data_IF_365902747365
#
_entry.id   IF_365902747365
#
_cell.length_a   1.000
_cell.length_b   1.000
_cell.length_c   1.000
_cell.angle_alpha   90.00
_cell.angle_beta   90.00
_cell.angle_gamma   90.00
#
_symmetry.space_group_name_H-M   'P 1'
#
loop_
_entity.id
_entity.type
_entity.pdbx_description
1 polymer ?
#
# COMPACT_ATOMS: atom_id res chain seq x y z
N UNK A 1 11.12 -14.79 -23.60
CA UNK A 1 10.74 -15.46 -22.25
C UNK A 1 12.19 -14.71 -21.76
N UNK A 2 12.14 -13.72 -21.09
CA UNK A 2 13.56 -12.46 -21.07
C UNK A 2 13.58 -13.48 -19.65
N UNK A 3 14.54 -14.10 -19.28
CA UNK A 3 15.41 -14.17 -17.86
C UNK A 3 16.10 -12.74 -17.48
N UNK A 4 15.24 -12.45 -16.69
CA UNK A 4 15.95 -10.90 -16.08
C UNK A 4 16.57 -11.71 -15.21
N UNK A 5 18.23 -11.62 -15.29
CA UNK A 5 18.99 -11.64 -14.51
C UNK A 5 18.98 -11.49 -13.09
N UNK A 6 17.96 -12.15 -12.05
CA UNK A 6 18.21 -11.12 -10.83
C UNK A 6 19.41 -11.05 -10.33
N UNK A 7 19.66 -9.54 -9.96
CA UNK A 7 20.98 -8.79 -9.10
C UNK A 7 21.30 -9.66 -7.81
N UNK A 8 22.45 -9.97 -7.45
CA UNK A 8 22.93 -10.25 -6.75
C UNK A 8 22.64 -9.31 -5.34
N UNK A 9 21.98 -10.17 -4.12
CA UNK A 9 22.24 -9.27 -3.25
C UNK A 9 22.77 -8.33 -2.50
N UNK A 10 24.35 -8.98 -2.69
CA UNK A 10 25.33 -7.52 -2.70
C UNK A 10 25.49 -6.84 -3.37
N UNK A 11 25.69 -7.09 -4.56
CA UNK A 11 25.19 -5.96 -6.06
C UNK A 11 23.91 -5.01 -5.33
N UNK A 12 22.78 -5.08 -5.42
CA UNK A 12 21.52 -4.83 -4.69
C UNK A 12 22.32 -3.65 -3.73
N UNK A 13 23.12 -4.29 -2.59
CA UNK A 13 23.09 -3.57 -1.63
C UNK A 13 24.60 -2.37 -1.40
N UNK A 14 25.53 -2.68 -2.38
CA UNK A 14 26.51 -1.62 -3.02
C UNK A 14 25.84 -0.69 -3.76
N UNK A 15 24.77 -0.93 -4.60
CA UNK A 15 24.12 0.15 -4.94
C UNK A 15 23.18 1.27 -4.08
N UNK A 16 22.64 0.43 -2.86
CA UNK A 16 22.26 1.49 -2.07
C UNK A 16 23.08 2.20 -1.38
N UNK A 17 24.70 1.87 -1.24
CA UNK A 17 25.76 2.56 -0.83
C UNK A 17 25.98 3.54 -1.59
N UNK A 18 25.98 3.65 -2.73
CA UNK A 18 26.84 4.52 -3.47
C UNK A 18 25.50 5.46 -4.13
N UNK A 19 23.80 5.14 -3.89
CA UNK A 19 23.05 5.96 -4.01
C UNK A 19 22.27 6.50 -2.73
N UNK A 20 22.61 6.74 -1.66
CA UNK A 20 22.50 6.95 -0.35
C UNK A 20 21.29 7.90 0.31
N UNK A 21 21.23 8.63 -0.88
CA UNK A 21 19.95 9.22 -0.97
C UNK A 21 18.72 9.83 -1.64
N UNK A 22 19.25 8.31 -2.75
CA UNK A 22 18.07 8.28 -3.77
C UNK A 22 16.78 7.60 -2.95
N UNK A 23 15.47 7.61 -2.95
CA UNK A 23 14.37 6.76 -2.02
C UNK A 23 14.21 5.78 -2.77
N UNK A 24 13.74 4.73 -2.21
CA UNK A 24 13.76 2.93 -2.07
C UNK A 24 12.96 2.87 -3.88
N UNK A 25 11.84 3.37 -3.84
CA UNK A 25 11.08 2.81 -5.00
C UNK A 25 11.81 3.48 -6.24
N UNK A 26 12.41 4.67 -6.33
CA UNK A 26 13.47 5.03 -7.48
C UNK A 26 14.55 4.32 -7.79
N UNK A 27 15.19 3.76 -6.96
CA UNK A 27 16.34 3.13 -6.69
C UNK A 27 16.14 1.15 -7.78
N UNK A 28 14.99 0.94 -6.47
CA UNK A 28 14.41 -0.47 -7.21
C UNK A 28 14.36 -0.40 -8.94
N UNK A 29 13.16 0.86 -9.12
CA UNK A 29 13.09 1.35 -10.66
C UNK A 29 14.05 1.35 -11.23
N UNK A 30 15.28 1.91 -10.87
CA UNK A 30 16.32 1.90 -11.41
C UNK A 30 17.35 0.79 -11.60
N UNK A 31 17.19 -0.28 -10.81
CA UNK A 31 18.00 -1.60 -10.91
C UNK A 31 17.30 -2.20 -11.54
N UNK A 32 15.79 -1.81 -11.89
CA UNK A 32 14.89 -3.06 -12.65
C UNK A 32 14.53 -4.25 -11.78
N UNK A 33 14.34 -3.91 -10.45
CA UNK A 33 13.78 -5.05 -9.47
C UNK A 33 12.75 -4.49 -8.58
N UNK A 34 11.50 -5.19 -8.19
CA UNK A 34 10.80 -4.21 -7.18
C UNK A 34 11.75 -4.35 -5.84
N UNK A 35 10.73 -2.90 -5.03
CA UNK A 35 10.87 -2.50 -3.41
C UNK A 35 11.25 -3.48 -2.72
N UNK A 36 10.58 -4.90 -2.88
CA UNK A 36 10.48 -5.68 -1.61
C UNK A 36 11.96 -6.51 -2.17
N UNK A 37 12.52 -6.78 -3.78
CA UNK A 37 13.76 -7.45 -3.76
C UNK A 37 14.80 -6.53 -2.91
N UNK A 38 14.74 -4.87 -2.91
CA UNK A 38 15.61 -4.16 -2.52
C UNK A 38 15.54 -4.37 -1.07
N UNK A 39 14.33 -4.58 -0.38
CA UNK A 39 14.12 -4.27 0.98
C UNK A 39 15.06 -5.88 1.80
N UNK A 40 14.78 -6.85 0.69
CA UNK A 40 15.22 -8.31 0.90
C UNK A 40 16.20 -8.52 1.30
N UNK A 41 17.28 -7.71 0.06
CA UNK A 41 18.60 -7.94 0.13
C UNK A 41 19.34 -7.26 1.35
N UNK A 42 18.60 -6.93 2.06
CA UNK A 42 19.29 -6.08 3.69
C UNK A 42 18.96 -7.45 4.86
N UNK A 43 18.05 -8.42 4.83
CA UNK A 43 17.89 -9.22 5.49
C UNK A 43 19.14 -10.07 6.47
N UNK A 44 19.08 -9.66 7.53
CA UNK A 44 20.87 -10.07 8.59
C UNK A 44 21.29 -8.62 8.59
N UNK A 45 21.17 -7.66 7.81
CA UNK A 45 21.79 -6.43 8.00
C UNK A 45 20.92 -5.01 8.03
N UNK A 46 20.48 -5.13 8.96
CA UNK A 46 19.37 -4.41 9.62
C UNK A 46 18.17 -4.78 9.38
N UNK A 47 17.73 -5.10 8.76
CA UNK A 47 16.85 -6.19 8.10
C UNK A 47 15.83 -7.30 8.55
N UNK A 48 15.04 -7.47 9.58
CA UNK A 48 14.64 -8.78 9.36
C UNK A 48 13.29 -9.21 8.98
N UNK A 49 13.00 -10.34 7.93
CA UNK A 49 11.99 -10.79 7.57
C UNK A 49 11.20 -11.33 8.27
N UNK A 50 9.54 -10.57 8.17
CA UNK A 50 8.50 -11.16 9.21
C UNK A 50 7.43 -11.25 8.34
N UNK A 51 6.43 -12.69 8.74
CA UNK A 51 5.56 -12.61 8.41
C UNK A 51 4.04 -11.94 8.30
N UNK A 52 3.41 -11.60 6.90
CA UNK A 52 2.95 -10.08 7.04
C UNK A 52 1.11 -10.83 7.42
N UNK A 53 1.43 -11.29 8.62
CA UNK A 53 0.04 -11.77 9.54
C UNK A 53 -0.64 -10.23 9.86
N UNK A 54 -1.63 -9.83 9.00
CA UNK A 54 -1.93 -8.82 9.00
C UNK A 54 -2.80 -8.36 10.66
N UNK A 55 -3.86 -9.31 10.50
CA UNK A 55 -4.22 -9.39 11.53
C UNK A 55 -3.87 -9.10 13.03
N UNK A 56 -2.70 -10.12 13.45
CA UNK A 56 -1.78 -9.75 14.38
C UNK A 56 -1.21 -8.47 14.44
N UNK A 57 0.00 -8.41 13.28
CA UNK A 57 0.28 -7.03 12.93
C UNK A 57 -0.81 -5.79 13.63
N UNK A 58 -2.34 -5.38 13.16
CA UNK A 58 -2.61 -4.30 13.21
C UNK A 58 -3.57 -4.36 14.97
N UNK A 59 -3.59 -5.64 15.23
CA UNK A 59 -3.89 -5.99 16.64
C UNK A 59 -3.01 -5.25 17.77
N UNK A 60 -1.19 -5.40 17.12
CA UNK A 60 -0.20 -5.50 17.87
C UNK A 60 0.20 -3.86 18.00
N UNK A 61 0.12 -3.13 16.93
CA UNK A 61 0.29 -1.97 16.18
C UNK A 61 -0.24 -0.93 17.59
N UNK A 62 -1.89 -1.50 18.13
CA UNK A 62 -2.23 -0.33 19.28
C UNK A 62 -1.10 -0.11 20.30
N UNK A 63 -0.73 -1.04 20.44
CA UNK A 63 0.38 -1.46 21.87
C UNK A 63 1.72 -0.60 21.46
N UNK A 64 2.26 -0.35 19.87
CA UNK A 64 2.97 0.52 19.68
C UNK A 64 2.80 2.02 19.70
N UNK A 65 1.57 2.72 20.09
CA UNK A 65 1.66 3.72 19.91
C UNK A 65 1.86 4.45 18.68
N UNK A 66 1.71 5.83 19.11
CA UNK A 66 1.90 6.76 17.74
C UNK A 66 2.73 6.10 17.08
N UNK A 67 2.59 6.53 15.55
CA UNK A 67 3.21 5.93 14.87
C UNK A 67 3.14 6.90 13.40
N UNK A 68 3.69 6.49 12.11
CA UNK A 68 3.21 7.63 11.16
C UNK A 68 2.90 6.49 9.88
N UNK A 69 1.85 5.73 9.63
CA UNK A 69 1.04 5.66 8.34
C UNK A 69 1.47 6.01 7.14
N UNK A 70 2.19 4.78 6.32
CA UNK A 70 2.43 5.51 4.81
C UNK A 70 1.74 4.66 3.58
N UNK A 71 1.04 5.25 3.28
CA UNK A 71 -0.08 4.29 1.79
C UNK A 71 0.44 5.37 0.66
N UNK A 72 0.44 4.41 -0.52
CA UNK A 72 1.00 5.20 -1.63
C UNK A 72 0.29 4.52 -3.04
N UNK A 73 0.30 5.44 -4.16
CA UNK A 73 -0.06 4.48 -5.11
C UNK A 73 1.37 5.54 -6.37
N UNK A 74 1.15 5.23 -7.84
CA UNK A 74 2.31 5.93 -8.71
C UNK A 74 2.31 7.44 -8.65
N UNK A 75 0.92 7.59 -8.36
CA UNK A 75 0.68 9.40 -8.64
C UNK A 75 0.85 9.64 -7.02
N UNK A 76 -0.01 9.71 -6.24
CA UNK A 76 0.00 9.89 -4.60
C UNK A 76 0.46 9.56 -3.39
N UNK A 77 1.19 10.64 -2.35
CA UNK A 77 1.61 9.55 -1.33
C UNK A 77 1.12 10.45 -0.28
N UNK A 78 0.19 9.17 0.75
CA UNK A 78 -0.55 9.46 2.02
C UNK A 78 0.08 9.31 3.33
N UNK A 79 0.65 9.82 4.10
CA UNK A 79 1.02 9.93 4.99
C UNK A 79 0.46 10.47 6.87
N UNK A 80 -0.03 9.64 7.84
CA UNK A 80 -0.61 9.93 8.70
C UNK A 80 -0.48 9.57 10.21
N UNK A 81 0.26 10.34 11.08
CA UNK A 81 0.43 10.39 12.26
C UNK A 81 -0.78 10.09 13.23
N UNK A 82 -0.89 8.93 14.29
CA UNK A 82 -1.42 8.23 15.06
C UNK A 82 -1.30 7.13 15.77
N UNK A 83 -2.64 6.60 16.12
CA UNK A 83 -2.43 5.40 16.58
C UNK A 83 -3.72 4.49 15.91
N UNK A 84 -3.03 3.06 15.71
CA UNK A 84 -3.59 1.87 15.06
C UNK A 84 -4.70 1.22 16.42
N UNK A 85 -5.92 2.02 16.42
CA UNK A 85 -7.13 2.09 17.50
C UNK A 85 -8.56 1.48 16.44
N UNK A 86 -9.29 1.21 17.22
CA UNK A 86 -10.58 0.32 16.52
C UNK A 86 -10.19 -0.60 15.53
N UNK A 87 -9.65 -1.31 15.59
CA UNK A 87 -9.13 -2.51 14.33
C UNK A 87 -10.29 -3.37 14.47
N UNK A 88 -10.51 -3.83 13.36
CA UNK A 88 -11.71 -4.75 12.65
C UNK A 88 -10.85 -5.57 12.04
N UNK A 89 -10.15 -6.60 12.36
CA UNK A 89 -9.98 -8.01 12.19
C UNK A 89 -10.79 -8.62 10.78
N UNK A 90 -10.45 -9.57 10.03
CA UNK A 90 -11.03 -10.42 8.87
C UNK A 90 -10.20 -10.53 7.69
N UNK A 91 -10.73 -11.86 7.86
CA UNK A 91 -9.87 -13.09 6.16
C UNK A 91 -9.74 -12.19 4.96
N UNK A 92 -11.14 -11.78 4.56
CA UNK A 92 -11.17 -10.72 3.01
C UNK A 92 -10.55 -9.22 3.31
N UNK A 93 -11.55 -8.44 4.25
CA UNK A 93 -11.36 -7.21 4.66
C UNK A 93 -10.93 -6.77 5.61
N UNK A 94 -10.16 -6.23 6.37
CA UNK A 94 -9.99 -5.52 7.27
C UNK A 94 -9.75 -4.03 8.04
N UNK A 95 -9.82 -3.54 8.76
CA UNK A 95 -10.16 -2.07 9.04
C UNK A 95 -9.40 -1.17 10.36
N UNK A 96 -8.92 -0.46 10.34
CA UNK A 96 -8.69 0.45 11.40
C UNK A 96 -9.42 1.84 11.15
N UNK A 97 -10.45 1.79 12.26
CA UNK A 97 -11.09 2.97 11.97
C UNK A 97 -10.94 4.06 13.31
N UNK A 98 -9.64 4.32 13.66
CA UNK A 98 -8.86 5.10 14.07
C UNK A 98 -9.58 7.07 14.00
N UNK A 99 -9.54 7.99 14.96
CA UNK A 99 -9.39 9.16 14.75
C UNK A 99 -8.54 10.16 13.79
N UNK A 100 -7.41 9.72 13.55
CA UNK A 100 -6.21 9.55 13.15
C UNK A 100 -5.71 9.16 11.50
N UNK A 101 -5.79 7.53 11.97
CA UNK A 101 -5.65 6.59 11.32
C UNK A 101 -6.69 5.78 10.80
N UNK A 102 -7.57 6.07 9.78
CA UNK A 102 -8.67 5.39 8.93
C UNK A 102 -7.55 4.52 7.68
N UNK A 103 -8.18 3.46 7.71
CA UNK A 103 -7.44 2.15 6.53
C UNK A 103 -8.98 1.24 6.70
N UNK A 104 -8.72 1.16 5.36
CA UNK A 104 -9.42 -0.22 4.69
C UNK A 104 -7.95 -1.27 3.68
N UNK A 105 -8.35 -2.26 4.63
CA UNK A 105 -7.16 -3.33 4.52
C UNK A 105 -7.70 -4.71 3.72
N UNK A 106 -7.25 -5.08 2.78
CA UNK A 106 -7.06 -6.26 1.78
C UNK A 106 -6.33 -7.27 2.27
N UNK A 107 -6.21 -8.11 3.52
CA UNK A 107 -5.35 -8.72 4.16
C UNK A 107 -4.07 -9.93 2.64
N UNK A 108 -5.22 -10.25 2.05
CA UNK A 108 -4.90 -11.62 1.11
C UNK A 108 -3.63 -10.71 -0.13
N UNK A 109 -3.85 -9.16 -0.06
CA UNK A 109 -3.10 -8.64 -1.11
C UNK A 109 -1.29 -8.57 -0.13
N UNK A 110 -1.28 -8.64 0.99
CA UNK A 110 -0.02 -8.93 1.47
C UNK A 110 1.09 -9.88 1.41
N UNK A 111 1.75 -9.85 0.67
CA UNK A 111 2.64 -11.22 0.29
C UNK A 111 3.99 -10.88 0.66
N UNK A 112 4.60 -10.45 1.26
CA UNK A 112 5.83 -9.68 1.80
C UNK A 112 6.01 -8.52 3.39
N UNK A 113 7.11 -9.11 3.95
CA UNK A 113 7.03 -8.42 5.51
C UNK A 113 8.16 -8.47 5.84
N UNK A 114 8.68 -6.68 6.02
CA UNK A 114 10.16 -6.75 6.68
C UNK A 114 10.02 -5.10 7.55
N UNK A 115 10.65 -6.14 8.87
CA UNK A 115 11.00 -4.90 9.94
C UNK A 115 12.44 -4.64 9.98
N UNK A 116 12.33 -2.86 8.88
CA UNK A 116 13.73 -2.44 8.35
C UNK A 116 14.38 -1.28 9.75
N UNK A 117 15.23 -1.29 10.10
CA UNK A 117 16.29 -0.30 11.07
C UNK A 117 17.35 0.15 10.04
N UNK A 118 17.19 1.54 10.06
CA UNK A 118 18.22 2.58 9.07
C UNK A 118 18.96 3.13 10.08
N UNK A 119 20.04 3.42 10.23
CA UNK A 119 21.26 4.07 10.71
C UNK A 119 21.62 5.44 9.78
N UNK A 120 21.59 6.78 10.30
CA UNK A 120 22.18 7.44 9.79
C UNK A 120 23.02 8.73 10.87
N UNK A 121 23.96 8.19 10.69
CA UNK A 121 24.91 8.56 11.84
C UNK A 121 24.63 7.64 12.91
N UNK A 122 24.12 8.82 14.33
CA UNK A 122 23.61 8.52 15.75
C UNK A 122 21.90 8.17 15.76
N UNK A 123 21.24 8.90 14.05
CA UNK A 123 20.00 8.00 14.14
C UNK A 123 19.40 6.86 14.16
N UNK A 124 18.57 6.28 14.71
CA UNK A 124 18.06 4.98 14.50
C UNK A 124 16.42 5.14 13.98
N UNK A 125 16.27 4.78 12.66
CA UNK A 125 14.70 5.30 12.19
C UNK A 125 14.40 3.67 11.78
N UNK A 126 13.51 2.95 12.43
CA UNK A 126 12.59 1.80 12.56
C UNK A 126 11.18 1.89 11.76
N UNK A 127 11.46 0.70 11.17
CA UNK A 127 9.76 1.03 10.02
C UNK A 127 9.19 -0.51 9.87
N UNK A 128 8.11 -0.46 9.92
CA UNK A 128 7.54 -2.31 9.35
C UNK A 128 7.14 -1.57 7.84
N UNK A 129 7.32 -2.71 6.86
CA UNK A 129 7.08 -2.50 5.14
C UNK A 129 6.41 -3.66 5.05
N UNK A 130 5.40 -3.26 4.45
CA UNK A 130 4.47 -4.57 3.42
C UNK A 130 4.30 -4.51 2.26
N UNK A 131 4.34 -5.61 1.32
CA UNK A 131 4.62 -5.33 -0.23
C UNK A 131 3.82 -6.23 -0.53
N UNK A 132 3.41 -6.34 -1.89
CA UNK A 132 1.85 -7.36 -2.37
C UNK A 132 3.02 -8.54 -3.38
N UNK A 133 2.41 -9.50 -3.45
CA UNK A 133 3.16 -10.50 -4.76
C UNK A 133 4.10 -10.26 -5.46
N UNK A 134 3.61 -8.67 -6.27
CA UNK A 134 4.78 -8.18 -7.24
C UNK A 134 5.69 -7.55 -6.77
N UNK A 135 6.03 -7.39 -5.49
CA UNK A 135 7.28 -6.69 -4.78
C UNK A 135 7.03 -5.08 -4.57
N UNK A 136 5.26 -4.56 -4.80
CA UNK A 136 5.16 -3.49 -4.93
C UNK A 136 4.91 -2.74 -3.22
N UNK A 137 5.19 -1.39 -3.23
CA UNK A 137 4.38 -1.43 -1.75
C UNK A 137 3.33 -1.10 -1.38
N UNK A 138 2.69 -2.02 -0.44
CA UNK A 138 1.51 -2.02 0.15
C UNK A 138 0.73 -0.89 1.16
N UNK A 139 1.84 -0.71 2.21
CA UNK A 139 1.48 -0.28 3.31
C UNK A 139 2.94 -0.32 4.07
N UNK A 140 3.51 0.68 4.95
CA UNK A 140 4.17 1.21 5.97
C UNK A 140 3.92 1.50 7.05
N UNK A 141 4.97 1.37 8.15
CA UNK A 141 4.50 1.78 9.62
C UNK A 141 5.82 1.97 10.22
N UNK A 142 5.66 3.60 10.46
CA UNK A 142 7.36 3.83 10.57
C UNK A 142 6.92 4.55 12.26
N UNK A 143 8.57 4.08 12.78
CA UNK A 143 7.98 4.43 14.69
C UNK A 143 8.37 6.03 14.36
N UNK A 144 7.65 6.90 15.76
CA UNK A 144 7.85 8.03 15.77
C UNK A 144 8.44 8.17 16.98
N UNK A 145 9.03 9.77 17.36
CA UNK A 145 9.95 9.41 18.83
C UNK A 145 8.79 9.27 20.13
N UNK A 146 7.48 9.28 19.56
CA UNK A 146 6.63 8.91 20.91
C UNK A 146 6.38 7.01 20.69
N UNK A 147 6.55 6.72 20.29
CA UNK A 147 6.60 5.15 19.64
C UNK A 147 6.85 4.22 20.48
N UNK A 148 6.19 3.49 21.49
CA UNK A 148 6.97 2.36 22.37
C UNK A 148 7.79 1.33 21.30
N UNK A 149 9.20 1.77 21.64
CA UNK A 149 9.80 0.82 21.48
C UNK A 149 10.01 -0.71 21.66
N UNK A 150 9.68 -1.14 23.35
CA UNK A 150 9.43 -2.30 23.12
C UNK A 150 8.42 -3.14 22.67
N UNK A 151 7.26 -2.47 22.90
CA UNK A 151 6.30 -2.98 22.01
C UNK A 151 5.81 -3.28 20.49
N UNK A 152 7.13 -2.32 19.97
CA UNK A 152 7.60 -2.71 18.69
C UNK A 152 8.37 -3.62 18.81
N UNK A 153 9.53 -4.40 19.38
CA UNK A 153 10.47 -5.46 19.39
C UNK A 153 9.73 -6.48 19.88
N UNK A 154 8.63 -6.29 20.68
CA UNK A 154 7.81 -7.84 20.90
C UNK A 154 6.91 -8.01 19.62
N UNK A 155 6.42 -6.67 18.99
CA UNK A 155 5.70 -7.11 17.80
C UNK A 155 6.74 -8.21 16.63
N UNK A 156 7.85 -7.24 16.42
CA UNK A 156 8.37 -8.08 15.47
C UNK A 156 8.99 -9.09 15.17
N UNK A 157 9.44 -9.32 17.27
CA UNK A 157 9.50 -10.90 17.12
C UNK A 157 8.80 -11.72 17.41
N UNK A 158 7.62 -11.31 17.39
CA UNK A 158 6.12 -12.22 17.63
C UNK A 158 5.77 -12.74 16.10
N UNK A 159 6.06 -11.85 15.06
CA UNK A 159 5.74 -11.87 13.21
C UNK A 159 7.10 -12.60 13.00
N UNK A 160 8.27 -12.51 13.51
CA UNK A 160 9.44 -13.01 13.12
C UNK A 160 9.09 -14.12 11.75
N UNK A 161 9.85 -14.13 10.62
CA UNK A 161 9.97 -15.39 9.76
C UNK A 161 11.29 -16.21 10.30
N UNK A 162 11.01 -17.39 9.82
CA UNK A 162 12.07 -18.18 9.71
C UNK A 162 12.99 -18.35 8.82
N UNK A 163 12.35 -18.31 8.01
CA UNK A 163 13.18 -17.56 6.36
C UNK A 163 13.81 -16.06 6.70
N UNK A 164 14.55 -16.06 6.33
CA UNK A 164 15.85 -14.57 6.82
C UNK A 164 16.62 -14.89 5.50
N UNK A 165 16.43 -15.47 4.64
CA UNK A 165 16.87 -15.30 3.12
C UNK A 165 17.01 -14.15 2.47
N UNK A 166 18.17 -13.30 1.96
CA UNK A 166 18.08 -12.29 1.18
C UNK A 166 17.59 -12.10 -0.17
N UNK A 167 16.91 -12.35 -0.20
CA UNK A 167 16.30 -13.04 -1.71
C UNK A 167 14.78 -12.90 -1.52
N UNK A 168 13.78 -12.56 -2.15
CA UNK A 168 12.34 -12.72 -2.14
C UNK A 168 12.13 -13.39 -3.65
N UNK A 169 10.69 -14.31 -3.57
CA UNK A 169 10.39 -14.79 -5.03
C UNK A 169 8.90 -13.83 -5.14
N UNK A 170 9.25 -12.80 -6.59
CA UNK A 170 8.17 -11.94 -6.82
C UNK A 170 7.53 -12.63 -7.61
N UNK A 171 5.79 -12.92 -7.90
CA UNK A 171 5.01 -13.04 -9.15
C UNK A 171 4.87 -11.96 -9.61
N UNK A 172 4.86 -12.64 -11.27
CA UNK A 172 4.63 -11.43 -12.37
C UNK A 172 4.15 -10.06 -11.83
N UNK A 173 3.60 -9.48 -12.39
CA UNK A 173 2.63 -8.40 -11.84
C UNK A 173 1.07 -8.84 -11.91
N UNK A 174 0.58 -8.94 -10.93
CA UNK A 174 -0.74 -9.09 -10.88
C UNK A 174 -2.07 -8.67 -12.55
N UNK A 175 -2.55 -9.58 -13.08
CA UNK A 175 -3.61 -8.40 -13.88
C UNK A 175 -3.85 -7.41 -13.04
N UNK A 176 -4.07 -6.47 -14.09
CA UNK A 176 -5.02 -5.33 -13.66
C UNK A 176 -6.26 -5.74 -13.21
N UNK A 177 -6.82 -5.96 -12.50
CA UNK A 177 -8.14 -5.85 -11.73
C UNK A 177 -9.25 -5.09 -11.69
N UNK A 178 -8.40 -3.93 -12.85
CA UNK A 178 -9.80 -2.99 -12.85
C UNK A 178 -10.49 -3.94 -14.32
N UNK A 179 -11.72 -4.20 -14.28
CA UNK A 179 -12.68 -4.83 -15.18
C UNK A 179 -12.45 -3.54 -16.08
N UNK A 180 -11.77 -4.57 -17.46
CA UNK A 180 -11.31 -4.07 -18.73
C UNK A 180 -12.77 -4.21 -19.44
N UNK A 181 -13.42 -3.40 -18.91
CA UNK A 181 -14.93 -3.07 -19.73
C UNK A 181 -14.47 -3.68 -21.34
N UNK A 182 -15.06 -4.77 -21.86
CA UNK A 182 -15.05 -5.37 -22.66
C UNK A 182 -15.71 -4.70 -24.29
N UNK A 183 -15.97 -3.11 -23.49
CA UNK A 183 -16.34 -2.12 -24.76
C UNK A 183 -17.93 -2.42 -24.79
N UNK A 184 -18.67 -3.94 -24.85
CA UNK A 184 -20.03 -4.00 -24.81
C UNK A 184 -20.39 -2.87 -24.67
N UNK A 185 -21.70 -2.78 -25.27
CA UNK A 185 -22.53 -1.41 -25.41
C UNK A 185 -23.43 -2.02 -23.84
N UNK A 186 -22.90 -1.74 -22.29
CA UNK A 186 -23.91 -1.42 -21.40
C UNK A 186 -24.89 -0.63 -21.55
N UNK A 187 -25.94 -0.90 -22.06
CA UNK A 187 -27.02 -0.27 -21.97
C UNK A 187 -27.13 0.90 -21.10
N UNK A 188 -27.12 2.26 -21.60
CA UNK A 188 -27.04 3.77 -21.17
C UNK A 188 -28.18 3.70 -20.04
N UNK A 189 -29.12 2.99 -20.54
CA UNK A 189 -30.15 2.73 -19.47
C UNK A 189 -30.50 2.45 -18.02
N UNK A 190 -29.68 0.65 -18.35
CA UNK A 190 -29.46 -0.31 -17.08
C UNK A 190 -28.43 0.44 -16.30
N UNK A 191 -27.10 1.28 -16.71
CA UNK A 191 -26.42 1.81 -15.73
C UNK A 191 -26.73 2.65 -14.91
N UNK A 192 -27.70 3.92 -15.85
CA UNK A 192 -28.40 4.80 -15.09
C UNK A 192 -29.72 4.51 -14.22
N UNK A 193 -30.20 3.02 -14.40
CA UNK A 193 -31.36 2.45 -13.44
C UNK A 193 -30.44 2.17 -12.40
N UNK A 194 -29.50 1.26 -12.47
CA UNK A 194 -28.96 0.75 -11.47
C UNK A 194 -28.57 1.93 -10.27
N UNK A 195 -27.34 3.01 -10.88
CA UNK A 195 -26.78 4.14 -10.20
C UNK A 195 -27.85 4.85 -9.61
N UNK A 196 -29.29 5.30 -10.34
CA UNK A 196 -30.05 5.82 -9.68
C UNK A 196 -30.50 5.31 -8.03
N UNK A 197 -30.21 3.69 -8.30
CA UNK A 197 -30.51 2.99 -6.84
C UNK A 197 -29.90 2.64 -5.82
N UNK A 198 -28.55 3.07 -6.24
CA UNK A 198 -27.48 2.99 -5.41
C UNK A 198 -27.98 3.84 -4.28
N UNK A 199 -27.77 3.08 -2.62
CA UNK A 199 -28.14 3.28 -1.72
C UNK A 199 -26.90 3.44 -0.75
N UNK A 200 -25.72 2.71 -1.16
CA UNK A 200 -24.84 2.57 -0.06
C UNK A 200 -23.16 2.62 -1.18
N UNK A 201 -22.62 3.41 -0.77
CA UNK A 201 -20.94 3.43 -1.74
C UNK A 201 -20.78 2.16 -2.33
N UNK A 202 -20.59 1.39 -1.62
CA UNK A 202 -19.70 -0.37 -1.39
C UNK A 202 -20.70 -0.97 -2.30
N UNK A 203 -21.91 -0.81 -2.76
CA UNK A 203 -23.05 -1.21 -4.23
C UNK A 203 -22.18 -0.92 -5.64
N UNK A 204 -21.60 0.24 -5.67
CA UNK A 204 -20.78 0.84 -6.57
C UNK A 204 -19.90 -0.35 -7.51
N UNK A 205 -19.15 -1.54 -6.42
CA UNK A 205 -18.28 -1.86 -7.09
C UNK A 205 -18.75 -3.31 -7.26
N UNK A 206 -20.43 -3.57 -6.73
CA UNK A 206 -20.70 -4.90 -7.39
C UNK A 206 -21.44 -4.09 -8.70
N UNK A 207 -21.71 -3.00 -9.18
CA UNK A 207 -22.86 -2.45 -10.12
C UNK A 207 -21.94 -2.66 -11.36
N UNK A 208 -20.36 -2.29 -10.84
CA UNK A 208 -19.38 -2.51 -12.51
C UNK A 208 -19.35 -3.55 -12.93
N UNK A 209 -19.32 -4.78 -11.69
CA UNK A 209 -18.99 -6.19 -11.92
C UNK A 209 -19.90 -6.51 -13.06
N UNK A 210 -21.37 -6.01 -12.35
CA UNK A 210 -22.39 -6.87 -13.30
C UNK A 210 -22.27 -6.28 -14.37
N UNK A 211 -22.05 -5.03 -14.82
CA UNK A 211 -21.75 -4.16 -16.07
C UNK A 211 -20.96 -4.44 -17.09
N UNK A 212 -20.12 -4.83 -16.53
CA UNK A 212 -18.58 -5.43 -17.05
C UNK A 212 -17.98 -4.14 -17.33
N UNK A 213 -18.44 -3.05 -16.64
CA UNK A 213 -17.81 -1.27 -16.95
C UNK A 213 -16.37 -1.06 -15.92
N UNK A 214 -15.67 -0.70 -15.93
CA UNK A 214 -14.32 0.33 -15.52
C UNK A 214 -15.44 0.86 -14.83
N UNK A 215 -14.49 1.71 -13.47
CA UNK A 215 -15.14 2.71 -12.71
C UNK A 215 -14.86 4.02 -13.83
N UNK A 216 -14.09 4.23 -14.53
CA UNK A 216 -13.40 5.36 -15.30
C UNK A 216 -14.61 5.71 -16.91
N UNK A 217 -14.99 4.31 -17.16
CA UNK A 217 -16.04 4.08 -18.05
C UNK A 217 -17.46 4.22 -17.66
N UNK A 218 -17.90 3.99 -16.50
CA UNK A 218 -19.26 3.91 -15.76
C UNK A 218 -18.99 5.88 -15.57
N UNK A 219 -18.68 6.16 -15.27
CA UNK A 219 -18.69 7.74 -14.86
C UNK A 219 -18.61 8.69 -16.00
N UNK A 220 -17.77 8.03 -16.88
CA UNK A 220 -18.03 8.84 -18.96
C UNK A 220 -19.57 8.96 -19.18
N UNK A 221 -20.00 7.40 -18.92
CA UNK A 221 -20.83 7.22 -19.51
C UNK A 221 -22.21 7.50 -19.09
N UNK A 222 -21.97 7.75 -17.82
CA UNK A 222 -23.89 7.66 -16.63
C UNK A 222 -24.44 8.84 -17.33
N UNK A 223 -23.66 10.30 -17.52
CA UNK A 223 -24.51 11.51 -17.74
C UNK A 223 -23.99 12.53 -16.60
N UNK A 224 -24.22 14.11 -17.04
CA UNK A 224 -23.33 14.72 -16.45
C UNK A 224 -24.53 15.22 -14.77
N UNK A 225 -25.50 14.89 -14.79
CA UNK A 225 -26.67 14.83 -13.41
C UNK A 225 -25.50 14.26 -12.49
N UNK A 226 -25.06 13.08 -12.83
CA UNK A 226 -24.28 12.25 -11.62
C UNK A 226 -22.94 12.64 -11.86
N UNK A 227 -22.24 12.82 -13.16
CA UNK A 227 -20.59 12.79 -13.05
C UNK A 227 -20.76 13.77 -14.63
N UNK A 228 -19.97 14.88 -14.43
CA UNK A 228 -18.77 15.26 -15.17
C UNK A 228 -17.39 15.90 -14.56
N UNK A 229 -16.35 16.30 -15.64
CA UNK A 229 -15.25 16.42 -16.10
C UNK A 229 -14.72 17.56 -15.91
N UNK A 230 -14.01 17.24 -14.47
CA UNK A 230 -13.54 19.01 -14.30
C UNK A 230 -12.39 19.33 -15.09
N UNK A 231 -11.26 20.57 -14.55
CA UNK A 231 -10.39 21.04 -15.14
C UNK A 231 -9.48 19.88 -14.13
N UNK A 232 -7.76 19.95 -14.84
CA UNK A 232 -6.72 19.21 -13.90
C UNK A 232 -6.67 19.83 -12.70
N UNK A 233 -6.62 21.61 -12.69
CA UNK A 233 -6.36 21.93 -11.74
C UNK A 233 -7.40 22.19 -10.26
N UNK A 234 -8.50 21.52 -10.26
CA UNK A 234 -9.66 21.31 -9.70
C UNK A 234 -9.21 20.90 -8.49
N UNK A 235 -8.72 20.00 -8.56
CA UNK A 235 -8.30 19.68 -6.99
C UNK A 235 -7.10 20.29 -6.43
N UNK A 236 -6.33 21.20 -6.93
CA UNK A 236 -5.19 21.87 -6.13
C UNK A 236 -6.07 23.20 -5.36
N UNK A 237 -7.32 23.68 -6.85
CA UNK A 237 -8.45 24.71 -5.96
C UNK A 237 -8.59 24.65 -5.17
N UNK A 238 -9.20 23.44 -4.86
CA UNK A 238 -10.33 22.98 -3.96
C UNK A 238 -9.38 22.75 -2.65
N UNK A 239 -8.50 22.20 -2.42
CA UNK A 239 -7.37 22.19 -1.22
C UNK A 239 -6.77 23.96 -1.21
N UNK A 240 -6.77 24.76 -1.66
CA UNK A 240 -6.44 26.01 -1.87
C UNK A 240 -7.82 26.65 -0.17
N UNK A 241 -8.91 27.25 -1.41
CA UNK A 241 -10.31 27.21 -0.77
C UNK A 241 -10.30 26.44 0.29
N UNK A 242 -10.26 25.30 0.94
CA UNK A 242 -10.53 24.53 1.94
C UNK A 242 -9.37 25.15 3.23
N UNK A 243 -8.53 25.41 2.83
CA UNK A 243 -7.67 25.87 3.70
C UNK A 243 -8.20 27.35 4.29
N UNK A 244 -8.32 27.81 3.88
CA UNK A 244 -8.83 29.13 3.54
C UNK A 244 -9.91 29.28 4.71
N UNK A 245 -10.97 28.54 4.59
CA UNK A 245 -11.91 28.43 5.52
C UNK A 245 -11.62 28.06 6.63
#
# INVERSE_FOLDING_TARGET
>A
MDQRVKSAPHEIRRARTDNPKTRERDLAAHLGISEAELVAAHCGDGVVRIEPRVNDLLTGLEAVGEVMALTRNESAVHEKIGVYDKVVTGTHNAMVLGENIDLRIFPKVWAHGFAVEKRDGDEIRRSLQFFDAAGEAVHKVHLQPASSLYAYQKLVAALESSNQEPTVDISGPLPDDEIRGDGAAANLDDLRDRWSRLTDVHQFFGMLKTLKLSRRQAVRLVGQDYAWQLDNEAVRAMFHHAAEG
#
